data_IF_294355611462
#
_entry.id   IF_294355611462
#
_cell.length_a   1.000
_cell.length_b   1.000
_cell.length_c   1.000
_cell.angle_alpha   90.00
_cell.angle_beta   90.00
_cell.angle_gamma   90.00
#
_symmetry.space_group_name_H-M   'P 1'
#
loop_
_entity.id
_entity.type
_entity.pdbx_description
1 polymer ?
#
# COMPACT_ATOMS: atom_id res chain seq x y z
N UNK A 1 12.34 -3.99 -3.65
CA UNK A 1 13.29 -4.01 -2.76
C UNK A 1 13.33 -3.48 -1.22
N UNK A 2 11.78 -3.47 -1.29
CA UNK A 2 11.41 -2.85 0.38
C UNK A 2 12.40 -1.32 0.70
N UNK A 3 12.48 -0.38 0.04
CA UNK A 3 12.94 0.98 0.81
C UNK A 3 12.42 1.76 0.11
N UNK A 4 12.43 3.01 0.99
CA UNK A 4 11.92 4.14 0.79
C UNK A 4 10.97 4.07 1.86
N UNK A 5 9.71 4.60 1.79
CA UNK A 5 8.34 4.93 2.37
C UNK A 5 7.27 4.95 1.93
N UNK A 6 6.40 4.36 2.27
CA UNK A 6 5.09 4.30 1.96
C UNK A 6 4.01 4.12 3.27
N UNK A 7 3.30 5.21 3.02
CA UNK A 7 1.65 5.51 4.10
C UNK A 7 0.68 4.79 3.33
N UNK A 8 0.07 3.67 4.17
CA UNK A 8 -1.67 3.62 3.70
C UNK A 8 -2.19 3.97 4.64
N UNK A 9 -2.69 4.54 4.41
CA UNK A 9 -4.14 5.24 4.51
C UNK A 9 -5.33 4.64 4.87
N UNK A 10 -6.16 4.38 5.80
CA UNK A 10 -7.82 4.20 5.65
C UNK A 10 -8.30 5.04 6.69
N UNK A 11 -9.34 4.80 6.34
CA UNK A 11 -10.29 5.36 7.42
C UNK A 11 -11.00 4.91 8.28
N UNK A 12 -11.05 3.54 7.92
CA UNK A 12 -11.82 2.74 8.92
C UNK A 12 -10.60 1.84 9.59
N UNK A 13 -10.20 1.76 10.75
CA UNK A 13 -8.98 1.40 11.63
C UNK A 13 -9.95 -0.28 11.86
N UNK A 14 -11.03 -0.82 11.52
CA UNK A 14 -11.46 -2.40 11.37
C UNK A 14 -10.70 -2.97 9.91
N UNK A 15 -9.80 -1.95 9.01
CA UNK A 15 -9.86 -2.55 7.86
C UNK A 15 -8.49 -2.87 7.86
N UNK A 16 -7.56 -2.47 8.70
CA UNK A 16 -6.08 -2.58 8.99
C UNK A 16 -5.84 -3.64 9.50
N UNK A 17 -6.55 -4.84 10.37
CA UNK A 17 -6.19 -6.49 9.72
C UNK A 17 -5.95 -7.38 8.86
N UNK A 18 -6.83 -6.81 7.80
CA UNK A 18 -6.66 -7.51 6.86
C UNK A 18 -5.20 -6.54 5.86
N UNK A 19 -4.91 -5.44 5.79
CA UNK A 19 -3.44 -4.53 5.28
C UNK A 19 -2.65 -5.15 6.09
N UNK A 20 -2.92 -5.47 7.62
CA UNK A 20 -1.70 -5.68 8.39
C UNK A 20 -1.43 -7.30 7.95
N UNK A 21 -2.33 -8.29 7.98
CA UNK A 21 -2.34 -9.56 7.41
C UNK A 21 -1.58 -9.57 6.09
N UNK A 22 -1.91 -9.01 5.24
CA UNK A 22 -0.81 -8.84 3.96
C UNK A 22 0.46 -8.27 3.76
N UNK A 23 0.57 -7.18 4.53
CA UNK A 23 1.54 -6.68 4.59
C UNK A 23 2.55 -7.73 5.16
N UNK A 24 2.56 -8.02 6.26
CA UNK A 24 2.97 -9.43 7.45
C UNK A 24 3.72 -10.49 6.11
N UNK A 25 2.32 -11.33 5.16
CA UNK A 25 2.37 -12.35 3.92
C UNK A 25 3.47 -11.90 3.14
N UNK A 26 3.46 -10.39 2.43
CA UNK A 26 4.32 -10.35 1.96
C UNK A 26 5.60 -10.13 2.04
N UNK A 27 6.02 -9.56 3.63
CA UNK A 27 7.29 -9.57 4.75
C UNK A 27 7.40 -8.04 3.73
N UNK A 28 6.36 -6.96 3.81
CA UNK A 28 6.85 -5.23 3.53
C UNK A 28 7.27 -4.86 5.06
N UNK A 29 8.36 -4.20 5.20
CA UNK A 29 8.96 -3.59 6.32
C UNK A 29 9.00 -1.73 5.88
N UNK A 30 8.76 -1.23 4.77
CA UNK A 30 8.49 0.18 4.20
C UNK A 30 7.51 0.64 4.64
N UNK A 31 6.49 0.33 5.20
CA UNK A 31 5.21 0.33 5.19
C UNK A 31 4.57 0.74 6.82
N UNK A 32 4.27 2.11 6.73
CA UNK A 32 3.77 2.82 7.89
C UNK A 32 2.04 2.91 7.80
N UNK A 33 1.10 2.48 8.28
CA UNK A 33 -0.41 2.18 8.01
C UNK A 33 -0.92 3.42 9.54
N UNK A 34 -1.57 4.49 8.86
CA UNK A 34 -2.37 4.97 9.51
C UNK A 34 -3.97 5.25 9.85
N UNK A 35 -4.74 5.74 10.34
CA UNK A 35 -6.01 6.07 10.48
C UNK A 35 -6.52 7.25 10.30
N UNK A 36 -7.04 8.20 9.37
CA UNK A 36 -7.92 9.29 9.15
C UNK A 36 -8.43 9.60 7.93
N UNK A 37 -8.98 10.49 7.96
CA UNK A 37 -10.00 10.53 6.75
C UNK A 37 -8.84 11.16 5.82
N UNK A 38 -8.74 10.16 4.31
CA UNK A 38 -7.64 11.00 3.64
C UNK A 38 -8.34 12.58 2.52
N UNK A 39 -9.48 13.17 2.83
CA UNK A 39 -10.06 14.68 2.39
C UNK A 39 -9.14 15.43 3.49
N UNK A 40 -9.03 14.76 4.26
CA UNK A 40 -8.54 16.09 5.71
C UNK A 40 -7.16 15.67 6.44
N UNK A 41 -5.97 14.77 5.65
CA UNK A 41 -4.93 14.44 5.87
C UNK A 41 -4.20 15.50 6.48
N UNK A 42 -3.19 15.92 7.47
CA UNK A 42 -2.81 17.08 8.22
C UNK A 42 -1.79 17.31 7.05
N UNK A 43 -0.86 18.75 7.03
CA UNK A 43 -0.13 18.92 5.91
C UNK A 43 1.72 18.09 7.03
N UNK A 44 1.53 17.60 8.04
CA UNK A 44 2.28 17.23 8.67
C UNK A 44 2.14 15.70 8.64
N UNK A 45 1.60 15.11 7.88
CA UNK A 45 2.38 13.96 6.71
C UNK A 45 3.51 13.90 6.18
N UNK A 46 3.27 15.31 5.81
CA UNK A 46 4.64 15.14 4.95
C UNK A 46 3.97 15.56 3.06
N UNK A 47 5.04 16.13 2.53
CA UNK A 47 4.39 15.51 0.52
C UNK A 47 5.36 14.31 -0.11
N UNK A 48 4.77 13.98 -0.81
CA UNK A 48 5.02 12.28 -1.09
C UNK A 48 5.07 12.73 -3.10
N UNK A 49 6.50 11.86 -3.12
CA UNK A 49 6.50 11.98 -4.81
C UNK A 49 5.86 11.21 -5.83
N UNK A 50 4.57 10.22 -4.89
CA UNK A 50 3.92 9.69 -5.64
C UNK A 50 2.39 9.72 -4.43
N UNK A 51 1.25 9.94 -4.80
CA UNK A 51 0.02 9.39 -4.23
C UNK A 51 -0.81 8.59 -5.06
N UNK A 52 -1.53 7.79 -4.48
CA UNK A 52 -2.37 6.94 -4.78
C UNK A 52 -4.33 7.16 -4.09
N UNK A 53 -5.01 7.65 -5.02
CA UNK A 53 -6.34 7.81 -4.83
C UNK A 53 -7.15 6.98 -5.96
N UNK A 54 -7.04 5.74 -4.87
CA UNK A 54 -8.58 4.13 -5.02
C UNK A 54 -9.77 4.61 -4.28
N UNK A 55 -10.30 5.23 -5.08
CA UNK A 55 -11.48 6.19 -4.48
C UNK A 55 -12.89 5.43 -3.90
N UNK A 56 -13.61 5.64 -3.22
CA UNK A 56 -14.83 5.21 -3.00
C UNK A 56 -15.62 5.53 -3.79
N UNK A 57 -17.01 4.37 -4.65
CA UNK A 57 -17.01 4.82 -5.51
C UNK A 57 -18.66 3.92 -5.89
N UNK A 58 -19.84 3.95 -6.56
CA UNK A 58 -20.14 3.07 -6.74
C UNK A 58 -20.18 1.94 -6.93
N UNK A 59 -18.71 1.90 -7.35
CA UNK A 59 -18.58 0.10 -7.91
C UNK A 59 -19.41 -0.84 -8.54
N UNK A 60 -19.76 0.01 -9.98
CA UNK A 60 -20.80 -0.53 -10.67
C UNK A 60 -19.84 -1.83 -11.37
N UNK A 61 -18.67 -1.56 -11.93
CA UNK A 61 -16.91 -2.58 -12.39
C UNK A 61 -17.54 -3.83 -11.32
N UNK A 62 -17.44 -4.28 -9.58
CA UNK A 62 -17.35 -5.37 -8.93
C UNK A 62 -19.29 -5.63 -8.80
N UNK A 63 -20.22 -5.14 -8.51
CA UNK A 63 -21.60 -5.10 -8.41
C UNK A 63 -22.30 -5.90 -9.28
N UNK A 64 -21.62 -5.88 -10.64
CA UNK A 64 -22.35 -5.59 -11.76
C UNK A 64 -23.73 -4.74 -11.41
N UNK A 65 -24.98 -4.74 -12.15
CA UNK A 65 -26.18 -3.44 -12.58
C UNK A 65 -27.24 -3.89 -10.92
N UNK A 66 -26.59 -4.01 -10.31
CA UNK A 66 -27.49 -4.32 -8.73
C UNK A 66 -27.67 -3.07 -7.93
N UNK A 67 -26.49 -2.14 -8.15
CA UNK A 67 -26.68 -1.07 -7.51
C UNK A 67 -26.63 0.23 -8.20
N UNK A 68 -28.26 0.34 -8.41
CA UNK A 68 -28.58 1.92 -8.96
C UNK A 68 -28.56 2.89 -7.82
N UNK A 69 -27.90 2.83 -7.30
CA UNK A 69 -27.59 4.40 -6.25
C UNK A 69 -28.17 5.06 -6.42
N UNK A 70 -28.74 5.60 -5.52
CA UNK A 70 -29.18 7.12 -5.96
C UNK A 70 -29.17 8.00 -6.27
N UNK A 71 -29.52 9.05 -7.65
CA UNK A 71 -28.65 10.64 -7.93
C UNK A 71 -28.10 11.25 -6.95
N UNK A 72 -28.64 11.18 -5.46
CA UNK A 72 -27.96 11.54 -4.67
C UNK A 72 -26.64 11.64 -3.84
N UNK A 73 -26.75 9.41 -3.82
CA UNK A 73 -25.45 9.01 -3.32
C UNK A 73 -24.14 9.17 -4.63
N UNK A 74 -24.39 9.53 -5.60
CA UNK A 74 -23.53 9.83 -6.90
C UNK A 74 -22.88 10.68 -6.61
N UNK A 75 -24.35 11.85 -6.50
CA UNK A 75 -23.48 13.61 -6.45
C UNK A 75 -22.66 13.82 -5.11
N UNK A 76 -23.26 12.83 -3.69
CA UNK A 76 -22.53 12.96 -2.60
C UNK A 76 -21.07 12.13 -2.44
N UNK A 77 -20.69 11.23 -3.39
CA UNK A 77 -19.72 10.54 -3.62
C UNK A 77 -18.77 10.68 -4.16
N UNK A 78 -19.37 11.52 -5.38
CA UNK A 78 -18.12 12.29 -6.55
C UNK A 78 -17.22 13.43 -5.78
N UNK A 79 -18.34 14.20 -4.69
CA UNK A 79 -18.16 15.67 -4.13
C UNK A 79 -16.77 14.98 -2.62
N UNK A 80 -17.22 13.81 -1.99
CA UNK A 80 -15.68 13.12 -1.52
C UNK A 80 -14.81 12.75 -2.26
N UNK A 81 -14.68 12.62 -3.53
CA UNK A 81 -13.91 11.86 -4.73
C UNK A 81 -12.89 12.97 -5.01
N UNK A 82 -13.55 14.24 -5.19
CA UNK A 82 -13.20 15.37 -5.62
C UNK A 82 -12.18 16.07 -4.15
N UNK A 83 -12.62 15.72 -3.03
CA UNK A 83 -12.13 15.97 -1.89
C UNK A 83 -10.82 15.55 -1.77
N UNK A 84 -11.01 13.92 -1.85
CA UNK A 84 -9.54 12.94 -1.49
C UNK A 84 -8.98 13.16 -2.95
N UNK A 85 -8.64 13.70 -3.64
CA UNK A 85 -7.96 14.22 -5.24
C UNK A 85 -7.42 15.67 -5.24
N UNK A 86 -8.26 16.51 -4.32
CA UNK A 86 -7.87 17.62 -4.29
C UNK A 86 -6.78 17.51 -2.76
N UNK A 87 -7.21 16.79 -2.07
CA UNK A 87 -6.23 16.45 -1.25
C UNK A 87 -5.12 15.67 -1.19
N UNK A 88 -4.91 14.82 -2.10
CA UNK A 88 -3.87 14.15 -2.62
C UNK A 88 -2.97 15.44 -3.97
N UNK A 89 -3.59 15.93 -4.19
CA UNK A 89 -2.47 16.70 -5.28
C UNK A 89 -1.85 17.79 -4.20
N UNK A 90 -2.35 18.61 -3.24
CA UNK A 90 -1.79 19.19 -2.19
C UNK A 90 -0.53 18.55 -1.61
N UNK A 91 -0.70 17.13 -1.26
CA UNK A 91 0.36 16.58 -0.74
C UNK A 91 1.47 15.77 -1.63
N UNK A 92 0.76 16.09 -2.90
CA UNK A 92 2.14 15.76 -3.97
C UNK A 92 3.29 16.88 -3.96
N UNK A 93 3.76 16.77 -4.09
CA UNK A 93 5.26 17.28 -4.43
C UNK A 93 5.42 18.07 -5.25
N UNK A 94 5.95 19.15 -5.89
CA UNK A 94 6.13 19.59 -7.35
C UNK A 94 6.60 18.67 -8.31
N UNK A 95 6.79 18.09 -9.15
CA UNK A 95 7.37 16.93 -9.99
C UNK A 95 7.08 15.93 -9.92
N UNK A 96 5.98 15.87 -8.75
CA UNK A 96 5.26 14.52 -7.90
C UNK A 96 4.39 13.63 -9.13
N UNK A 97 3.55 12.40 -9.17
CA UNK A 97 2.28 12.16 -9.86
C UNK A 97 1.74 12.01 -8.66
N UNK A 98 0.17 11.69 -9.20
CA UNK A 98 -1.00 11.29 -8.31
C UNK A 98 -1.57 10.14 -9.28
N UNK A 99 -2.32 9.28 -8.82
CA UNK A 99 -2.99 8.22 -9.48
C UNK A 99 -4.45 8.85 -9.10
N UNK A 100 -5.51 8.42 -9.71
CA UNK A 100 -6.61 8.25 -9.45
C UNK A 100 -7.12 7.50 -9.85
N UNK A 101 -7.96 6.71 -9.09
CA UNK A 101 -8.66 5.66 -9.60
C UNK A 101 -10.16 5.12 -9.21
N UNK A 102 -10.79 4.07 -10.05
CA UNK A 102 -12.00 3.90 -9.24
C UNK A 102 -12.57 2.53 -10.07
N UNK A 103 -13.56 1.94 -9.59
CA UNK A 103 -14.09 0.38 -10.09
C UNK A 103 -15.84 0.93 -10.36
N UNK A 104 -15.80 2.12 -11.33
CA UNK A 104 -17.48 1.87 -11.72
C UNK A 104 -16.80 2.97 -12.96
N UNK A 105 -18.23 3.12 -13.73
CA UNK A 105 -18.14 3.11 -15.25
C UNK A 105 -18.71 4.72 -14.96
N UNK A 106 -19.19 5.33 -14.10
CA UNK A 106 -20.19 7.04 -13.21
C UNK A 106 -19.22 7.60 -13.92
N UNK A 107 -19.28 8.48 -15.22
CA UNK A 107 -18.79 9.60 -15.94
C UNK A 107 -18.57 10.80 -14.79
N UNK A 108 -19.80 10.93 -13.96
CA UNK A 108 -19.91 11.71 -12.72
C UNK A 108 -18.82 11.41 -11.38
N UNK A 109 -18.25 10.60 -11.67
CA UNK A 109 -17.56 9.90 -10.68
C UNK A 109 -16.14 9.59 -11.47
N UNK A 110 -16.09 10.03 -12.65
CA UNK A 110 -14.73 9.63 -13.42
C UNK A 110 -14.05 11.31 -13.76
N UNK A 111 -14.23 11.21 -15.10
CA UNK A 111 -13.81 12.66 -15.71
C UNK A 111 -14.34 13.62 -15.24
N UNK A 112 -16.04 13.85 -14.75
CA UNK A 112 -16.33 15.06 -13.76
C UNK A 112 -14.99 14.99 -12.50
N UNK A 113 -14.82 14.32 -11.96
CA UNK A 113 -13.59 14.40 -11.13
C UNK A 113 -12.19 15.16 -10.99
N UNK A 114 -11.82 14.35 -12.40
CA UNK A 114 -10.79 15.23 -13.07
C UNK A 114 -10.51 16.41 -13.35
N UNK A 115 -11.85 16.84 -14.15
CA UNK A 115 -12.44 18.28 -14.74
C UNK A 115 -12.10 18.81 -13.46
N UNK A 116 -13.07 18.50 -12.75
CA UNK A 116 -12.50 19.76 -11.21
C UNK A 116 -11.10 20.37 -10.64
N UNK A 117 -10.77 19.01 -10.50
CA UNK A 117 -9.10 18.94 -10.02
C UNK A 117 -8.17 19.86 -11.02
N UNK A 118 -8.31 19.81 -12.73
CA UNK A 118 -7.89 20.39 -13.67
C UNK A 118 -8.10 21.99 -13.49
N UNK A 119 -9.26 22.15 -13.40
CA UNK A 119 -9.43 23.83 -12.82
C UNK A 119 -9.06 24.16 -11.81
N UNK A 120 -8.63 23.66 -10.64
CA UNK A 120 -8.40 23.27 -9.30
C UNK A 120 -6.85 23.89 -9.27
N UNK A 121 -6.72 23.46 -10.36
CA UNK A 121 -4.84 23.28 -10.35
C UNK A 121 -4.60 23.66 -11.25
N UNK A 122 -3.77 24.69 -11.59
CA UNK A 122 -3.18 25.26 -12.90
C UNK A 122 -1.55 25.12 -12.75
N UNK A 123 -1.23 23.98 -11.91
CA UNK A 123 -0.10 23.52 -12.25
C UNK A 123 -0.16 21.89 -12.71
N UNK A 124 -1.36 21.46 -12.36
CA UNK A 124 -1.44 20.41 -12.43
C UNK A 124 -2.00 19.61 -13.96
N UNK A 125 -1.36 18.77 -15.02
CA UNK A 125 -1.96 18.09 -16.23
C UNK A 125 -1.87 16.81 -16.05
N UNK A 126 -2.35 16.15 -16.80
CA UNK A 126 -2.47 14.54 -17.22
C UNK A 126 -1.52 13.84 -18.30
N UNK A 127 -1.23 12.52 -17.95
CA UNK A 127 0.06 12.26 -18.61
C UNK A 127 -1.02 10.70 -19.48
N UNK A 128 -0.35 10.41 -20.41
CA UNK A 128 -0.95 9.80 -21.22
C UNK A 128 -0.23 8.14 -21.61
N UNK A 129 -0.90 7.45 -20.70
CA UNK A 129 -0.24 6.00 -20.38
C UNK A 129 -0.59 4.88 -20.74
N UNK A 130 0.18 4.52 -21.52
CA UNK A 130 -0.17 2.71 -22.40
C UNK A 130 0.81 1.98 -21.32
N UNK A 131 -0.48 0.71 -20.93
CA UNK A 131 0.07 -0.58 -19.92
C UNK A 131 -0.10 -1.67 -21.44
N UNK A 132 1.40 -2.88 -21.69
CA UNK A 132 1.44 -3.40 -22.73
C UNK A 132 0.63 -4.97 -22.14
N UNK A 133 -0.09 -5.15 -22.78
CA UNK A 133 -1.08 -6.27 -22.74
C UNK A 133 -2.54 -5.74 -21.77
N UNK A 134 -2.80 -4.53 -21.93
CA UNK A 134 -3.69 -4.00 -21.25
C UNK A 134 -4.93 -3.05 -22.17
N UNK A 135 -5.69 -3.76 -22.45
CA UNK A 135 -6.87 -2.72 -23.70
C UNK A 135 -7.82 -2.05 -23.12
N UNK A 136 -7.78 -0.38 -23.37
CA UNK A 136 -8.28 0.58 -22.35
C UNK A 136 -8.54 1.53 -23.70
N UNK A 137 -9.64 1.92 -23.65
CA UNK A 137 -10.19 3.27 -24.20
C UNK A 137 -10.01 4.50 -23.29
N UNK A 138 -9.92 5.50 -24.26
CA UNK A 138 -9.70 6.51 -23.76
C UNK A 138 -10.93 7.06 -22.79
N UNK A 139 -10.81 7.85 -21.94
CA UNK A 139 -11.57 9.13 -21.37
C UNK A 139 -12.70 9.58 -22.06
N UNK A 140 -13.92 10.05 -21.41
CA UNK A 140 -14.98 11.32 -22.48
C UNK A 140 -14.47 12.52 -21.82
N UNK A 141 -14.58 13.16 -22.89
CA UNK A 141 -14.72 14.70 -22.70
C UNK A 141 -16.42 15.46 -22.77
N UNK A 142 -17.47 14.38 -22.85
CA UNK A 142 -19.23 15.14 -22.71
C UNK A 142 -19.25 14.26 -22.45
N UNK A 143 -20.49 14.56 -21.56
CA UNK A 143 -21.35 13.51 -21.08
C UNK A 143 -22.72 14.46 -20.26
N UNK A 144 -23.73 13.85 -21.02
CA UNK A 144 -25.29 14.73 -20.89
C UNK A 144 -25.42 16.29 -20.76
N UNK A 145 -24.56 16.30 -21.90
CA UNK A 145 -24.49 18.55 -21.93
C UNK A 145 -23.97 19.13 -21.67
N UNK A 146 -22.93 18.40 -20.37
CA UNK A 146 -21.83 18.63 -19.77
C UNK A 146 -20.34 18.76 -20.42
N UNK A 147 -19.57 19.36 -20.94
CA UNK A 147 -18.66 19.32 -21.53
C UNK A 147 -17.00 19.40 -20.35
N UNK A 148 -16.35 18.54 -20.77
CA UNK A 148 -14.85 18.60 -19.34
C UNK A 148 -13.68 18.97 -20.15
N UNK A 149 -13.04 19.01 -19.86
CA UNK A 149 -11.53 19.67 -20.52
C UNK A 149 -10.87 18.76 -21.26
N UNK A 150 -10.41 18.75 -22.21
CA UNK A 150 -10.09 17.99 -22.99
C UNK A 150 -8.93 16.64 -22.79
N UNK A 151 -7.91 17.28 -21.71
CA UNK A 151 -6.97 16.53 -21.14
C UNK A 151 -7.96 15.08 -20.57
N UNK A 152 -9.17 15.39 -19.94
CA UNK A 152 -9.56 14.20 -19.65
C UNK A 152 -9.66 12.39 -20.42
N UNK A 153 -9.39 12.77 -21.58
CA UNK A 153 -9.14 12.01 -22.86
C UNK A 153 -8.16 10.90 -22.46
N UNK A 154 -6.93 11.95 -21.61
CA UNK A 154 -5.36 10.66 -21.45
C UNK A 154 -5.96 9.59 -20.63
N UNK A 155 -7.11 9.62 -19.86
CA UNK A 155 -7.64 8.43 -18.80
C UNK A 155 -7.71 7.48 -19.13
N UNK A 156 -8.00 6.52 -18.49
CA UNK A 156 -8.08 4.45 -19.17
C UNK A 156 -9.16 4.49 -18.51
N UNK A 157 -10.11 3.76 -19.39
CA UNK A 157 -11.51 2.95 -19.12
C UNK A 157 -11.03 2.13 -19.89
N UNK A 158 -11.05 0.80 -18.37
CA UNK A 158 -11.34 -0.69 -18.73
C UNK A 158 -12.95 -0.84 -18.97
N UNK A 159 -13.21 -1.45 -20.00
CA UNK A 159 -14.20 -2.24 -19.87
C UNK A 159 -14.50 -3.39 -19.54
N UNK A 160 -15.59 -4.46 -19.70
CA UNK A 160 -15.22 -5.73 -19.31
C UNK A 160 -15.19 -6.84 -20.54
N UNK A 161 -16.16 -5.93 -21.83
CA UNK A 161 -16.09 -6.42 -22.64
C UNK A 161 -14.81 -6.45 -23.62
N UNK A 162 -14.21 -5.59 -23.45
CA UNK A 162 -12.62 -5.26 -24.05
C UNK A 162 -11.60 -5.77 -23.23
N UNK A 163 -11.20 -5.28 -22.24
CA UNK A 163 -9.95 -6.14 -21.24
C UNK A 163 -10.13 -7.52 -20.65
N UNK A 164 -11.83 -7.73 -20.42
CA UNK A 164 -12.10 -9.06 -19.66
C UNK A 164 -11.59 -8.75 -18.07
N UNK A 165 -11.97 -7.67 -17.86
CA UNK A 165 -11.80 -7.17 -15.99
C UNK A 165 -13.55 -6.81 -15.98
N UNK A 166 -13.45 -6.38 -14.69
CA UNK A 166 -14.72 -6.45 -14.06
C UNK A 166 -15.32 -4.68 -13.83
N UNK A 167 -14.35 -3.90 -14.75
CA UNK A 167 -14.31 -2.59 -15.42
C UNK A 167 -13.81 -1.44 -14.09
N UNK A 168 -12.95 -0.80 -14.95
CA UNK A 168 -12.09 0.00 -13.76
C UNK A 168 -11.96 1.60 -14.68
N UNK A 169 -11.73 2.22 -14.11
CA UNK A 169 -10.66 3.33 -14.61
C UNK A 169 -9.72 4.51 -13.96
N UNK A 170 -8.73 4.77 -14.19
CA UNK A 170 -7.62 5.33 -14.01
C UNK A 170 -7.51 6.24 -14.38
N UNK A 171 -6.64 7.33 -13.72
CA UNK A 171 -5.62 8.41 -14.88
C UNK A 171 -4.26 9.00 -14.45
N UNK A 172 -3.47 9.06 -14.83
CA UNK A 172 -2.51 9.69 -14.24
C UNK A 172 -2.41 11.48 -14.35
N UNK A 173 -2.33 12.32 -12.77
CA UNK A 173 -1.45 13.29 -12.92
C UNK A 173 -0.46 13.69 -12.71
N UNK A 174 0.83 14.94 -13.12
CA UNK A 174 1.45 14.88 -13.02
C UNK A 174 1.17 16.45 -12.24
N UNK A 175 2.28 17.02 -11.23
CA UNK A 175 2.24 18.45 -10.90
C UNK A 175 3.81 18.71 -11.59
N UNK A 176 3.73 19.85 -12.08
CA UNK A 176 4.91 20.80 -12.87
C UNK A 176 5.52 21.26 -11.59
N UNK A 177 7.05 21.64 -11.87
CA UNK A 177 8.28 21.91 -11.41
C UNK A 177 9.29 20.75 -10.79
N UNK A 178 10.25 21.47 -10.76
CA UNK A 178 11.05 20.31 -10.38
C UNK A 178 11.68 20.62 -8.52
N UNK A 179 10.58 20.20 -8.10
CA UNK A 179 10.15 20.20 -6.45
C UNK A 179 11.11 18.76 -6.14
N UNK A 180 12.20 18.76 -5.41
CA UNK A 180 12.87 18.50 -4.01
C UNK A 180 12.49 19.06 -3.39
N UNK A 181 11.04 18.07 -2.94
CA UNK A 181 10.65 18.92 -1.30
C UNK A 181 11.65 18.31 -0.32
N UNK A 182 11.35 19.52 0.34
CA UNK A 182 12.36 19.56 1.76
C UNK A 182 11.19 19.00 2.59
N UNK A 183 11.10 18.00 2.57
CA UNK A 183 9.67 17.20 3.41
C UNK A 183 10.30 17.67 4.59
N UNK A 184 9.27 17.73 5.08
CA UNK A 184 9.17 18.21 6.69
C UNK A 184 9.72 17.06 7.44
N UNK A 185 10.49 17.71 8.51
CA UNK A 185 11.84 16.44 9.12
C UNK A 185 10.75 15.22 9.49
N UNK A 186 11.22 14.01 8.67
CA UNK A 186 10.79 12.80 9.49
C UNK A 186 11.67 12.45 10.96
N UNK A 187 10.78 12.12 11.59
CA UNK A 187 10.98 11.68 13.22
C UNK A 187 11.86 10.85 12.79
N UNK A 188 13.28 10.81 12.41
CA UNK A 188 13.91 9.55 12.72
C UNK A 188 13.71 9.11 14.11
N UNK A 189 12.96 7.80 13.76
CA UNK A 189 12.89 6.97 15.16
C UNK A 189 14.23 6.69 15.28
N UNK A 190 14.88 7.42 16.96
CA UNK A 190 16.22 6.19 17.11
C UNK A 190 16.14 5.32 17.03
N UNK A 191 16.28 4.20 15.96
CA UNK A 191 16.46 2.80 15.55
C UNK A 191 17.45 2.43 15.20
N UNK A 192 18.30 1.50 16.06
CA UNK A 192 19.33 0.90 16.28
C UNK A 192 19.62 -0.24 14.98
N UNK A 193 20.93 -0.28 14.59
CA UNK A 193 20.72 -1.53 13.11
C UNK A 193 20.26 -2.84 13.77
N UNK A 194 19.35 -3.39 12.68
CA UNK A 194 18.96 -5.00 13.28
C UNK A 194 19.42 -6.23 13.59
N UNK A 195 21.17 -6.10 12.95
CA UNK A 195 21.89 -7.06 13.83
C UNK A 195 21.82 -6.86 15.78
N UNK A 196 21.89 -5.63 15.95
CA UNK A 196 21.90 -5.55 17.35
C UNK A 196 21.26 -6.31 18.31
N UNK A 197 20.09 -6.84 17.39
CA UNK A 197 19.15 -7.04 18.04
C UNK A 197 18.85 -8.49 18.60
N UNK A 198 19.35 -9.16 19.68
CA UNK A 198 18.74 -10.39 20.27
C UNK A 198 18.25 -11.14 19.30
N UNK A 199 16.85 -10.80 18.80
CA UNK A 199 16.26 -11.51 17.58
C UNK A 199 16.59 -11.85 16.55
N UNK A 200 17.25 -10.88 15.74
CA UNK A 200 18.10 -11.25 14.74
C UNK A 200 19.30 -12.05 15.03
N UNK A 201 19.96 -12.19 15.81
CA UNK A 201 20.80 -12.78 16.12
C UNK A 201 20.87 -14.25 16.25
N UNK A 202 19.69 -14.14 17.13
CA UNK A 202 18.91 -15.62 17.22
C UNK A 202 18.80 -15.96 15.68
N UNK A 203 17.92 -15.54 14.66
CA UNK A 203 17.54 -16.16 13.10
C UNK A 203 19.12 -16.40 12.31
N UNK A 204 20.27 -15.24 12.80
CA UNK A 204 21.42 -15.90 12.31
C UNK A 204 22.48 -17.11 12.95
N UNK A 205 22.46 -17.19 13.91
CA UNK A 205 22.99 -18.44 14.44
C UNK A 205 22.32 -19.03 14.78
N UNK A 206 20.95 -19.39 14.95
CA UNK A 206 20.19 -20.86 15.12
C UNK A 206 19.58 -21.21 13.27
N UNK A 207 19.07 -20.66 13.36
CA UNK A 207 18.61 -20.84 11.65
C UNK A 207 19.39 -20.76 10.40
N UNK A 208 20.80 -20.40 10.68
CA UNK A 208 21.78 -19.73 9.63
C UNK A 208 21.38 -18.70 8.60
N UNK A 209 20.38 -17.46 8.76
CA UNK A 209 20.09 -16.40 8.24
C UNK A 209 21.65 -15.12 8.03
N UNK A 210 21.56 -15.62 6.84
CA UNK A 210 22.97 -14.54 6.25
C UNK A 210 22.56 -13.17 7.08
N UNK A 211 23.76 -12.54 7.67
CA UNK A 211 23.96 -10.81 8.17
C UNK A 211 23.20 -9.92 7.50
N UNK A 212 23.54 -9.96 6.11
CA UNK A 212 23.20 -9.66 4.77
C UNK A 212 21.68 -9.77 4.32
N UNK A 213 21.11 -10.02 4.57
CA UNK A 213 19.31 -9.91 4.80
C UNK A 213 19.04 -9.16 5.38
N UNK A 214 19.53 -8.70 6.47
CA UNK A 214 19.52 -7.47 7.46
C UNK A 214 19.91 -6.49 7.13
N UNK A 215 20.89 -6.23 6.49
CA UNK A 215 21.43 -4.93 6.07
C UNK A 215 20.40 -3.72 5.24
N UNK A 216 20.64 -2.88 5.72
CA UNK A 216 19.94 -1.43 5.93
C UNK A 216 18.81 -1.75 6.52
N UNK A 217 18.61 -2.58 7.32
CA UNK A 217 17.11 -2.67 8.34
C UNK A 217 17.71 -2.15 9.83
N UNK A 218 16.54 -1.75 10.37
CA UNK A 218 16.65 -1.05 11.92
C UNK A 218 15.69 -1.77 12.73
N UNK A 219 15.65 -1.47 13.74
CA UNK A 219 15.07 -1.88 14.96
C UNK A 219 13.83 -0.75 15.81
N UNK A 220 12.66 -0.85 15.43
CA UNK A 220 11.89 -0.19 16.12
C UNK A 220 11.71 -0.89 17.37
N UNK A 221 11.61 -0.75 18.43
CA UNK A 221 11.24 -1.85 19.51
C UNK A 221 9.73 -0.40 20.56
N UNK A 222 8.86 -0.38 19.98
CA UNK A 222 7.52 0.15 20.40
C UNK A 222 6.61 -0.77 20.62
N UNK A 223 5.44 -1.07 22.16
CA UNK A 223 5.11 -1.49 22.15
C UNK A 223 5.09 -3.33 21.78
N UNK A 224 4.18 -3.90 21.63
CA UNK A 224 3.92 -5.89 22.00
C UNK A 224 4.72 -6.15 21.04
N UNK A 225 5.29 -5.86 19.53
CA UNK A 225 6.37 -6.22 19.33
C UNK A 225 7.61 -5.77 18.51
N UNK A 226 8.96 -5.70 18.81
CA UNK A 226 9.90 -5.32 18.29
C UNK A 226 9.17 -5.28 16.34
N UNK A 227 9.77 -4.10 15.69
CA UNK A 227 10.08 -4.37 14.81
C UNK A 227 10.95 -4.10 13.70
N UNK A 228 10.84 -4.63 12.28
CA UNK A 228 11.66 -3.79 11.59
C UNK A 228 11.71 -2.84 10.28
N UNK A 229 12.49 -1.74 9.98
CA UNK A 229 12.11 -0.52 9.30
C UNK A 229 13.17 -1.04 8.56
N UNK A 230 13.01 -0.45 7.43
CA UNK A 230 14.57 0.26 6.45
C UNK A 230 15.00 1.65 6.78
N UNK A 231 16.58 1.47 6.58
CA UNK A 231 16.91 3.10 7.33
C UNK A 231 16.93 4.02 6.41
N UNK A 232 16.00 3.88 5.56
CA UNK A 232 15.33 5.16 4.62
C UNK A 232 13.97 5.04 4.93
N UNK A 233 13.00 4.54 5.85
CA UNK A 233 11.84 4.60 5.79
C UNK A 233 11.57 5.83 6.75
N UNK A 234 10.91 6.64 6.23
CA UNK A 234 10.35 7.94 6.94
C UNK A 234 9.14 8.01 7.56
N UNK A 235 8.88 7.89 8.75
CA UNK A 235 7.60 7.51 9.50
C UNK A 235 6.77 9.29 9.84
N UNK A 236 5.36 9.27 9.59
CA UNK A 236 5.04 10.63 9.56
C UNK A 236 4.84 11.39 10.94
N UNK A 237 5.05 12.57 11.29
CA UNK A 237 4.98 12.87 12.61
C UNK A 237 3.26 13.10 12.77
N UNK A 238 2.25 13.31 11.99
CA UNK A 238 1.03 13.68 12.78
C UNK A 238 -0.22 13.21 12.38
N UNK A 239 0.45 11.81 12.08
CA UNK A 239 -0.80 10.69 11.71
C UNK A 239 -1.13 9.82 12.77
N UNK A 240 -2.08 9.53 13.92
CA UNK A 240 -2.19 8.38 14.57
C UNK A 240 -1.81 7.15 13.46
N UNK A 241 -0.43 6.89 13.99
CA UNK A 241 -0.28 5.25 13.31
C UNK A 241 -0.42 3.94 14.06
N UNK A 242 -1.31 3.35 13.59
CA UNK A 242 -1.62 1.95 13.96
C UNK A 242 -0.51 0.96 13.89
N UNK A 243 0.84 1.04 12.93
CA UNK A 243 1.66 -0.30 12.55
C UNK A 243 3.12 0.62 11.67
N UNK A 244 3.64 0.45 11.93
CA UNK A 244 5.12 0.61 11.22
C UNK A 244 5.88 -0.65 11.36
N UNK A 245 6.34 -0.89 10.20
CA UNK A 245 7.67 -1.76 9.91
C UNK A 245 6.63 -3.19 9.95
N UNK A 246 7.73 -4.48 10.17
CA UNK A 246 7.48 -5.69 9.63
C UNK A 246 7.73 -6.09 11.59
N UNK A 247 6.65 -7.00 11.77
CA UNK A 247 6.89 -7.84 12.90
C UNK A 247 8.03 -8.95 12.79
N UNK A 248 9.07 -8.07 14.06
CA UNK A 248 10.22 -9.38 13.98
C UNK A 248 9.89 -10.41 15.02
N UNK A 249 9.48 -9.97 16.14
CA UNK A 249 9.45 -10.58 17.41
C UNK A 249 8.95 -9.95 18.52
N UNK A 250 8.17 -10.97 19.75
CA UNK A 250 7.19 -10.36 20.35
C UNK A 250 8.35 -9.45 21.45
N UNK A 251 7.92 -8.65 22.10
CA UNK A 251 8.82 -6.94 22.96
C UNK A 251 9.04 -7.89 24.16
N UNK A 252 9.82 -9.17 24.62
CA UNK A 252 10.25 -9.65 25.89
C UNK A 252 11.19 -10.66 25.65
N UNK A 253 11.88 -11.12 27.09
CA UNK A 253 13.04 -11.98 27.01
C UNK A 253 12.44 -13.62 26.32
N UNK A 254 13.03 -13.48 25.72
CA UNK A 254 13.15 -14.79 25.14
C UNK A 254 12.04 -14.78 23.75
N UNK A 255 11.73 -13.55 23.20
CA UNK A 255 10.38 -13.02 22.94
C UNK A 255 10.21 -14.60 21.06
N UNK A 256 9.24 -14.26 21.13
CA UNK A 256 9.00 -15.76 19.77
C UNK A 256 9.19 -14.94 18.84
N UNK A 257 9.75 -15.04 17.03
CA UNK A 257 9.81 -15.00 16.02
C UNK A 257 7.97 -14.89 15.63
N UNK A 258 8.20 -13.38 15.15
CA UNK A 258 6.71 -13.66 14.29
C UNK A 258 6.13 -14.23 13.46
N UNK A 259 5.39 -14.92 12.77
CA UNK A 259 5.10 -15.32 11.62
C UNK A 259 5.67 -14.32 10.47
N UNK A 260 5.52 -13.00 10.92
CA UNK A 260 5.90 -11.87 9.76
C UNK A 260 7.35 -12.47 8.99
N UNK A 261 8.40 -12.35 10.32
CA UNK A 261 9.74 -12.78 10.19
C UNK A 261 10.38 -13.76 10.02
N UNK A 262 9.44 -14.79 10.24
CA UNK A 262 9.76 -16.18 9.55
C UNK A 262 9.23 -16.23 7.58
N UNK A 263 8.12 -15.54 7.28
CA UNK A 263 7.82 -15.72 6.50
C UNK A 263 8.88 -14.84 5.60
N UNK A 264 9.45 -13.90 5.95
CA UNK A 264 10.26 -13.02 5.17
C UNK A 264 11.80 -13.64 4.80
N UNK A 265 12.27 -13.84 6.37
CA UNK A 265 13.90 -14.60 6.38
C UNK A 265 13.62 -16.06 6.43
N UNK A 266 12.46 -16.61 6.33
CA UNK A 266 12.51 -18.31 6.43
C UNK A 266 13.49 -18.95 5.10
N UNK A 267 12.94 -18.47 4.02
CA UNK A 267 13.81 -18.45 2.86
C UNK A 267 15.74 -18.81 2.61
N UNK A 268 15.98 -17.86 3.57
CA UNK A 268 17.25 -17.61 3.64
C UNK A 268 18.20 -18.42 4.64
N UNK A 269 17.09 -19.28 5.54
CA UNK A 269 17.66 -19.99 6.73
C UNK A 269 18.13 -20.92 6.00
N UNK A 270 19.57 -21.29 6.75
CA UNK A 270 20.24 -23.00 6.01
C UNK A 270 20.16 -23.85 6.98
N UNK A 271 19.77 -23.78 8.37
CA UNK A 271 19.56 -25.07 9.23
C UNK A 271 18.24 -25.26 9.98
N UNK A 272 17.81 -25.73 10.50
CA UNK A 272 16.45 -26.04 11.42
C UNK A 272 15.11 -25.73 10.27
N UNK A 273 15.43 -26.56 9.32
CA UNK A 273 14.44 -26.53 8.02
C UNK A 273 14.06 -27.82 8.30
N UNK A 274 12.74 -27.77 7.94
CA UNK A 274 12.26 -28.95 7.97
C UNK A 274 11.02 -29.13 6.34
N UNK A 275 11.56 -29.73 5.68
CA UNK A 275 10.51 -30.18 4.26
C UNK A 275 9.04 -30.91 4.60
N UNK A 276 8.14 -30.07 4.34
CA UNK A 276 6.55 -30.50 4.39
C UNK A 276 5.87 -31.21 2.48
N UNK A 277 5.60 -32.43 2.50
CA UNK A 277 5.03 -32.36 1.51
C UNK A 277 3.53 -31.93 1.30
N UNK A 278 2.84 -31.65 0.45
CA UNK A 278 1.65 -31.33 0.04
C UNK A 278 0.64 -31.44 1.26
N UNK A 279 0.54 -32.24 1.56
CA UNK A 279 -0.45 -33.26 2.34
C UNK A 279 -0.18 -32.81 4.08
N UNK A 280 0.92 -32.89 4.62
CA UNK A 280 1.51 -31.78 5.53
C UNK A 280 1.71 -30.54 5.78
N UNK A 281 1.64 -29.99 4.61
CA UNK A 281 2.05 -28.72 4.62
C UNK A 281 -0.04 -28.12 4.33
N UNK A 282 -0.77 -28.92 4.10
CA UNK A 282 -1.98 -28.46 4.24
C UNK A 282 -2.45 -28.81 5.78
N UNK A 283 -2.05 -30.07 6.48
CA UNK A 283 -2.47 -29.83 7.64
C UNK A 283 -1.72 -28.81 8.82
N UNK A 284 -0.50 -28.64 8.30
CA UNK A 284 -0.05 -27.48 9.33
C UNK A 284 -0.71 -25.76 8.87
N UNK A 285 -1.18 -25.90 7.68
CA UNK A 285 -1.52 -24.47 7.69
C UNK A 285 -3.28 -24.56 8.05
N UNK A 286 -3.91 -25.47 8.14
CA UNK A 286 -4.82 -25.76 9.01
C UNK A 286 -4.80 -25.85 10.12
N UNK A 287 -3.53 -25.67 11.17
CA UNK A 287 -3.50 -25.44 12.17
C UNK A 287 -3.32 -27.04 13.03
N UNK A 288 -3.22 -27.87 12.37
CA UNK A 288 -3.04 -29.42 12.85
C UNK A 288 -1.77 -29.74 13.15
N UNK A 289 -1.71 -30.59 13.96
CA UNK A 289 -0.13 -31.42 14.42
C UNK A 289 0.28 -32.13 13.78
N UNK A 290 1.27 -31.81 12.93
CA UNK A 290 2.13 -32.37 11.92
C UNK A 290 3.43 -32.78 12.71
N UNK A 291 3.74 -34.52 13.12
CA UNK A 291 4.56 -35.09 13.79
C UNK A 291 5.85 -34.84 12.87
N UNK A 292 6.63 -34.95 13.51
CA UNK A 292 8.44 -34.78 12.76
C UNK A 292 8.78 -36.09 12.30
N UNK A 293 8.95 -36.64 11.25
CA UNK A 293 9.82 -37.84 10.63
C UNK A 293 10.66 -37.85 11.71
N UNK A 294 11.86 -38.96 11.55
CA UNK A 294 13.36 -39.13 11.62
C UNK A 294 14.30 -38.55 10.60
N UNK A 295 13.66 -38.62 9.35
CA UNK A 295 14.39 -37.79 8.49
C UNK A 295 14.34 -36.48 7.96
N UNK A 296 13.72 -35.46 9.09
CA UNK A 296 13.07 -34.19 9.29
C UNK A 296 13.85 -33.94 10.41
N UNK A 297 14.81 -34.77 11.25
CA UNK A 297 15.90 -34.33 12.69
C UNK A 297 17.00 -34.67 12.44
N UNK A 298 17.84 -35.04 11.39
CA UNK A 298 18.67 -35.51 10.50
C UNK A 298 19.18 -34.37 9.26
N UNK A 299 18.30 -33.58 8.80
CA UNK A 299 18.52 -32.00 7.95
C UNK A 299 18.13 -30.84 9.01
N UNK A 300 17.63 -31.40 10.23
CA UNK A 300 17.61 -29.99 11.41
C UNK A 300 18.48 -29.79 12.64
N UNK A 301 19.94 -30.56 12.19
CA UNK A 301 20.83 -30.67 13.25
C UNK A 301 21.76 -30.24 12.32
#
# INVERSE_FOLDING_TARGET
ENRGTIVANDRKATRHAATSASLARLGLANVTTTVADGSTLPDAIGTWDCVLVDAPCTAEGNLGPRTRESGDYRTFIAGVQEALLRRALELCRPGGRVVYSTCTFAPEENEAVLDAALRAFEDVDMAEVEIDGLRTSPGIDAWRGRTFDPRVRRALRLWPHESGTGGFFAALLHKAGDGVAEGGVPVMTRAEPALASAAVQGLVTRYGVPEEAFAGLHLLARGRYARLVPSDHLMPAAAEHVASGLELARNRPRGKIATAAALRFGREATRQIIDLDLDRARAYLARERVPLRPSDRERSA
#
